data_IF_176284048775
#
_entry.id   IF_176284048775
#
_cell.length_a   1.000
_cell.length_b   1.000
_cell.length_c   1.000
_cell.angle_alpha   90.00
_cell.angle_beta   90.00
_cell.angle_gamma   90.00
#
_symmetry.space_group_name_H-M   'P 1'
#
loop_
_entity.id
_entity.type
_entity.pdbx_description
1 polymer ?
#
# COMPACT_ATOMS: atom_id res chain seq x y z
N UNK A 1 25.89 2.38 23.65
CA UNK A 1 25.65 3.57 24.40
C UNK A 1 24.49 3.96 24.09
N UNK A 2 23.87 3.90 23.33
CA UNK A 2 22.63 4.24 22.97
C UNK A 2 20.91 3.44 23.80
N UNK A 3 20.97 2.50 23.88
CA UNK A 3 20.08 1.40 25.22
C UNK A 3 20.15 1.75 26.68
N UNK A 4 21.25 2.73 26.97
CA UNK A 4 21.03 3.47 28.15
C UNK A 4 20.59 4.47 28.01
N UNK A 5 20.44 5.17 27.10
CA UNK A 5 19.20 6.58 26.74
C UNK A 5 18.10 6.22 26.94
N UNK A 6 17.46 5.02 26.62
CA UNK A 6 16.02 5.08 26.55
C UNK A 6 15.41 5.08 27.77
N UNK A 7 15.99 4.65 28.61
CA UNK A 7 15.26 4.05 30.10
C UNK A 7 15.77 5.25 31.07
N UNK A 8 16.49 5.89 30.73
CA UNK A 8 16.60 6.73 31.29
C UNK A 8 15.21 7.96 31.28
N UNK A 9 15.16 8.06 30.18
CA UNK A 9 13.62 9.41 29.54
C UNK A 9 12.63 8.85 30.06
N UNK A 10 11.84 7.38 30.60
CA UNK A 10 11.21 7.02 31.13
C UNK A 10 10.48 6.86 32.89
N UNK A 11 11.86 7.23 33.92
CA UNK A 11 12.01 8.02 35.01
C UNK A 11 11.31 9.17 34.84
N UNK A 12 10.83 9.94 34.45
CA UNK A 12 10.44 11.60 34.14
C UNK A 12 9.56 11.74 33.84
N UNK A 13 8.45 11.12 33.61
CA UNK A 13 7.46 11.08 33.59
C UNK A 13 6.05 11.04 34.58
N UNK A 14 6.54 10.36 35.87
CA UNK A 14 5.93 10.54 37.19
C UNK A 14 5.78 12.01 38.11
N UNK A 15 6.04 13.25 37.31
CA UNK A 15 6.20 14.08 37.67
C UNK A 15 5.19 15.41 37.60
N UNK A 16 3.68 14.62 37.14
CA UNK A 16 2.34 15.48 37.13
C UNK A 16 1.12 15.38 38.32
N UNK A 17 1.69 15.22 39.61
CA UNK A 17 1.09 15.39 40.49
C UNK A 17 0.40 16.85 41.49
N UNK A 18 -0.36 17.29 41.23
CA UNK A 18 -1.53 18.29 42.23
C UNK A 18 -2.37 17.79 42.64
N UNK A 19 -2.17 18.36 43.98
CA UNK A 19 -2.45 17.35 44.96
C UNK A 19 -4.40 17.30 45.68
N UNK A 20 -4.67 16.16 46.56
CA UNK A 20 -5.85 16.37 46.84
C UNK A 20 -5.52 15.87 48.75
N UNK A 21 -5.47 17.24 49.50
CA UNK A 21 -5.58 17.25 50.84
C UNK A 21 -7.36 16.66 51.96
N UNK A 22 -7.03 15.79 52.55
CA UNK A 22 -8.10 15.08 53.20
C UNK A 22 -8.14 13.82 54.19
N UNK A 23 -8.34 14.43 54.96
CA UNK A 23 -7.95 13.34 56.56
C UNK A 23 -9.23 12.39 56.77
N UNK A 24 -8.55 11.72 57.63
CA UNK A 24 -9.47 10.95 59.19
C UNK A 24 -10.40 10.07 58.45
N UNK A 25 -9.99 9.00 59.52
CA UNK A 25 -11.43 8.31 60.40
C UNK A 25 -11.71 7.08 60.28
N UNK A 26 -11.23 6.13 60.83
CA UNK A 26 -12.35 5.42 61.68
C UNK A 26 -12.59 3.93 61.25
N UNK A 27 -12.04 3.09 61.44
CA UNK A 27 -13.76 1.49 61.84
C UNK A 27 -14.60 1.43 61.13
N UNK A 28 -15.10 0.15 60.60
CA UNK A 28 -15.68 -0.62 61.20
C UNK A 28 -16.02 -1.84 60.38
N UNK A 29 -16.22 -2.80 61.49
CA UNK A 29 -16.20 -4.51 61.21
C UNK A 29 -17.74 -4.76 61.31
N UNK A 30 -17.73 -5.76 60.20
CA UNK A 30 -19.19 -7.14 60.13
C UNK A 30 -20.08 -6.74 58.30
N UNK A 31 -19.98 -7.57 57.37
CA UNK A 31 -20.86 -8.77 57.79
C UNK A 31 -20.29 -9.53 56.56
N UNK A 32 -20.52 -11.12 57.02
CA UNK A 32 -20.75 -11.78 55.82
C UNK A 32 -22.18 -12.05 55.97
N UNK A 33 -22.87 -12.20 54.92
CA UNK A 33 -23.06 -14.06 54.65
C UNK A 33 -23.23 -14.23 52.90
N UNK A 34 -23.22 -15.23 52.84
CA UNK A 34 -23.38 -15.96 51.34
C UNK A 34 -24.26 -15.51 50.18
N UNK A 35 -23.66 -15.24 49.19
CA UNK A 35 -24.51 -15.74 47.66
C UNK A 35 -23.25 -16.04 46.74
N UNK A 36 -23.45 -17.24 46.25
CA UNK A 36 -22.76 -17.51 44.96
C UNK A 36 -22.38 -16.04 43.59
N UNK A 37 -21.08 -16.06 43.40
CA UNK A 37 -20.49 -15.45 41.86
C UNK A 37 -19.29 -15.75 41.77
N UNK A 38 -19.26 -16.90 40.99
CA UNK A 38 -17.96 -17.81 40.70
C UNK A 38 -16.76 -16.44 40.00
N UNK A 39 -15.83 -17.42 40.70
CA UNK A 39 -14.27 -16.34 40.37
C UNK A 39 -14.33 -17.36 38.87
N UNK A 40 -14.61 -16.24 37.73
CA UNK A 40 -14.75 -16.42 36.30
C UNK A 40 -12.78 -15.45 36.34
N UNK A 41 -11.90 -16.35 36.28
CA UNK A 41 -10.96 -16.11 35.75
C UNK A 41 -11.03 -16.09 34.00
N UNK A 42 -11.05 -15.31 33.48
CA UNK A 42 -11.07 -14.78 32.20
C UNK A 42 -10.36 -16.17 31.48
N UNK A 43 -10.69 -17.25 30.78
CA UNK A 43 -9.72 -18.04 29.89
C UNK A 43 -8.80 -17.66 29.35
N UNK A 44 -7.50 -18.81 29.00
CA UNK A 44 -6.50 -17.91 28.45
C UNK A 44 -7.65 -18.35 26.75
N UNK A 45 -7.64 -16.88 26.15
CA UNK A 45 -8.02 -17.43 24.63
C UNK A 45 -7.12 -17.99 24.06
N UNK A 46 -8.18 -18.79 23.19
CA UNK A 46 -6.97 -19.67 22.16
C UNK A 46 -5.99 -19.70 21.55
N UNK A 47 -5.08 -20.17 21.02
CA UNK A 47 -4.03 -19.64 20.17
C UNK A 47 -4.28 -19.48 18.54
N UNK A 48 -5.83 -20.15 18.92
CA UNK A 48 -6.50 -20.10 17.31
C UNK A 48 -7.13 -18.73 17.00
N UNK A 49 -7.86 -17.66 18.23
CA UNK A 49 -8.45 -17.07 18.49
C UNK A 49 -7.07 -15.50 18.37
N UNK A 50 -6.27 -15.69 18.57
CA UNK A 50 -4.95 -14.75 18.40
C UNK A 50 -4.54 -14.45 17.07
N UNK A 51 -4.93 -15.98 15.98
CA UNK A 51 -4.48 -15.94 15.08
C UNK A 51 -4.95 -15.36 13.88
N UNK A 52 -6.48 -15.38 14.35
CA UNK A 52 -7.82 -14.88 13.74
C UNK A 52 -7.85 -13.23 13.87
N UNK A 53 -7.29 -13.09 15.03
CA UNK A 53 -7.15 -11.56 14.63
C UNK A 53 -6.22 -10.87 14.27
N UNK A 54 -4.96 -11.47 14.16
CA UNK A 54 -4.04 -10.83 13.38
C UNK A 54 -4.14 -10.93 11.80
N UNK A 55 -5.26 -12.17 11.83
CA UNK A 55 -5.25 -12.42 9.89
C UNK A 55 -6.10 -10.98 9.59
N UNK A 56 -6.88 -10.74 10.59
CA UNK A 56 -8.54 -9.52 10.66
C UNK A 56 -7.67 -8.53 10.73
N UNK A 57 -6.74 -7.90 11.34
CA UNK A 57 -6.00 -6.82 11.70
C UNK A 57 -4.98 -6.44 10.12
N UNK A 58 -4.08 -8.01 9.81
CA UNK A 58 -3.98 -8.06 8.30
C UNK A 58 -4.42 -7.23 7.02
N UNK A 59 -5.75 -7.84 7.37
CA UNK A 59 -6.94 -7.55 6.17
C UNK A 59 -7.42 -6.03 6.21
N UNK A 60 -7.79 -6.06 7.20
CA UNK A 60 -7.86 -4.28 7.45
C UNK A 60 -6.73 -3.14 7.21
N UNK A 61 -5.72 -3.60 7.45
CA UNK A 61 -4.76 -3.02 6.81
C UNK A 61 -4.72 -2.37 5.27
N UNK A 62 -5.12 -3.05 4.66
CA UNK A 62 -5.65 -3.19 3.16
C UNK A 62 -5.82 -2.16 2.48
N UNK A 63 -7.70 -1.87 3.48
CA UNK A 63 -8.62 -0.82 2.78
C UNK A 63 -7.45 0.06 3.55
N UNK A 64 -7.20 0.14 4.95
CA UNK A 64 -6.16 1.49 5.62
C UNK A 64 -4.72 2.20 4.85
N UNK A 65 -4.55 1.32 4.22
CA UNK A 65 -3.32 1.97 3.22
C UNK A 65 -4.07 2.45 2.35
N UNK A 66 -5.13 2.58 1.68
CA UNK A 66 -5.61 3.23 0.25
C UNK A 66 -6.02 4.14 1.19
N UNK A 67 -6.78 4.10 2.69
CA UNK A 67 -7.43 5.58 3.13
C UNK A 67 -5.74 6.00 3.18
N UNK A 68 -4.56 6.08 3.95
CA UNK A 68 -3.26 6.82 4.42
C UNK A 68 -2.90 7.36 3.12
N UNK A 69 -3.28 7.10 2.15
CA UNK A 69 -2.72 7.88 0.66
C UNK A 69 -3.41 9.41 0.86
N UNK A 70 -4.32 9.74 1.13
CA UNK A 70 -4.84 10.68 2.10
C UNK A 70 -5.06 11.02 3.61
N UNK A 71 -4.03 10.44 4.52
CA UNK A 71 -4.04 10.60 5.50
C UNK A 71 -5.10 9.69 6.41
N UNK A 72 -5.92 9.23 6.20
CA UNK A 72 -6.86 8.84 6.79
C UNK A 72 -6.62 7.35 7.59
N UNK A 73 -6.34 7.16 8.54
CA UNK A 73 -6.47 5.71 9.34
C UNK A 73 -7.49 4.83 9.88
N UNK A 74 -8.59 5.17 8.97
CA UNK A 74 -10.36 4.64 9.07
C UNK A 74 -9.97 3.35 8.01
N UNK A 75 -10.32 2.43 8.64
CA UNK A 75 -10.40 1.27 7.09
C UNK A 75 -11.85 1.75 6.39
N UNK A 76 -13.03 1.99 6.82
CA UNK A 76 -14.15 2.42 6.23
C UNK A 76 -13.82 3.64 5.52
N UNK A 77 -13.28 4.68 5.92
CA UNK A 77 -12.96 5.52 5.03
C UNK A 77 -11.82 4.90 3.77
N UNK A 78 -10.85 3.98 4.19
CA UNK A 78 -10.43 3.61 2.78
C UNK A 78 -11.43 2.61 1.95
N UNK A 79 -12.10 1.94 3.02
CA UNK A 79 -13.43 0.92 1.97
C UNK A 79 -14.26 1.91 0.78
N UNK A 80 -14.60 2.88 1.31
CA UNK A 80 -14.99 4.47 0.51
C UNK A 80 -14.06 4.68 -0.47
N UNK A 81 -13.36 4.73 -0.18
CA UNK A 81 -11.95 5.50 -1.53
C UNK A 81 -12.12 4.33 -2.63
N UNK A 82 -11.85 3.11 -1.97
CA UNK A 82 -11.63 1.62 -3.07
C UNK A 82 -12.97 1.68 -4.01
N UNK A 83 -14.31 2.08 -3.19
CA UNK A 83 -15.40 1.80 -4.10
C UNK A 83 -15.59 2.60 -4.81
N UNK A 84 -15.18 4.03 -4.64
CA UNK A 84 -15.04 5.35 -5.35
C UNK A 84 -13.77 4.97 -7.01
N UNK A 85 -12.90 4.38 -6.17
CA UNK A 85 -11.72 3.72 -7.62
C UNK A 85 -12.27 2.53 -8.09
N UNK A 86 -13.42 1.88 -8.01
CA UNK A 86 -14.35 1.02 -8.64
C UNK A 86 -15.38 1.39 -9.25
N UNK A 87 -16.02 1.97 -8.92
CA UNK A 87 -16.74 3.32 -9.78
C UNK A 87 -16.04 3.80 -11.09
N UNK A 88 -14.99 4.54 -10.58
CA UNK A 88 -14.47 5.11 -12.10
C UNK A 88 -13.52 4.04 -13.17
N UNK A 89 -12.81 2.92 -12.24
CA UNK A 89 -12.02 2.34 -13.12
C UNK A 89 -11.81 0.64 -12.25
N UNK A 90 -12.68 0.11 -12.28
CA UNK A 90 -11.95 -1.32 -11.92
C UNK A 90 -10.42 -1.76 -12.22
N UNK A 91 -9.98 -1.61 -13.11
CA UNK A 91 -8.33 -1.93 -12.94
C UNK A 91 -7.53 -1.13 -12.27
N UNK A 92 -8.19 0.44 -11.78
CA UNK A 92 -7.13 1.05 -10.54
C UNK A 92 -7.13 0.72 -9.23
N UNK A 93 -8.95 0.19 -9.22
CA UNK A 93 -9.27 -0.63 -8.08
C UNK A 93 -8.38 -1.59 -7.77
N UNK A 94 -8.45 -2.75 -8.71
CA UNK A 94 -7.42 -3.86 -8.31
C UNK A 94 -6.67 -3.91 -8.40
N UNK A 95 -5.50 -2.62 -8.91
CA UNK A 95 -3.85 -2.53 -8.43
C UNK A 95 -3.58 -1.69 -7.42
N UNK A 96 -4.59 -1.31 -6.85
CA UNK A 96 -4.85 -0.13 -5.94
C UNK A 96 -4.72 -1.54 -4.20
N UNK A 97 -5.61 -2.30 -4.54
CA UNK A 97 -5.54 -3.41 -3.64
C UNK A 97 -4.45 -4.46 -3.77
N UNK A 98 -4.20 -4.65 -4.96
CA UNK A 98 -2.52 -5.64 -5.00
C UNK A 98 -1.66 -4.85 -4.03
N UNK A 99 -1.48 -3.61 -4.95
CA UNK A 99 -0.26 -3.00 -4.36
C UNK A 99 -0.03 -2.92 -2.66
N UNK A 100 -1.73 -2.37 -2.42
CA UNK A 100 -1.51 -2.69 -0.77
C UNK A 100 -1.32 -3.93 -0.25
N UNK A 101 -1.48 -4.78 -0.63
CA UNK A 101 -1.64 -6.67 -0.09
C UNK A 101 0.15 -6.50 -0.18
N UNK A 102 0.68 -6.64 -1.66
CA UNK A 102 2.41 -6.28 -1.26
C UNK A 102 2.92 -5.67 -0.50
N UNK A 103 2.24 -4.25 -0.45
CA UNK A 103 3.16 -4.07 0.60
C UNK A 103 3.64 -4.19 1.52
N UNK A 104 2.26 -4.75 2.44
CA UNK A 104 1.50 -5.32 3.24
C UNK A 104 2.41 -6.54 3.65
N UNK A 105 2.33 -7.57 2.62
CA UNK A 105 3.78 -9.06 2.41
C UNK A 105 5.25 -8.19 2.55
N UNK A 106 5.20 -6.78 1.86
CA UNK A 106 7.28 -6.34 1.79
C UNK A 106 6.84 -6.29 3.10
N UNK A 107 6.37 -5.47 4.04
CA UNK A 107 6.57 -5.10 5.20
C UNK A 107 6.37 -6.20 6.25
N UNK A 108 5.91 -7.42 6.33
CA UNK A 108 6.01 -8.19 6.80
C UNK A 108 7.61 -9.24 6.62
N UNK A 109 8.12 -9.16 5.48
CA UNK A 109 8.92 -9.72 4.93
C UNK A 109 10.64 -9.28 5.57
N UNK A 110 10.22 -7.92 5.71
CA UNK A 110 11.42 -6.67 6.73
C UNK A 110 10.98 -6.74 8.37
N UNK A 111 10.32 -7.57 8.64
CA UNK A 111 10.21 -7.47 9.98
C UNK A 111 9.55 -6.38 10.36
N UNK A 112 8.97 -5.29 9.87
CA UNK A 112 8.31 -4.67 10.37
C UNK A 112 7.51 -4.67 11.24
N UNK A 113 7.57 -3.58 12.55
CA UNK A 113 6.28 -3.75 13.43
C UNK A 113 5.11 -3.17 13.08
N UNK A 114 4.42 -4.23 13.82
CA UNK A 114 2.88 -4.88 13.12
C UNK A 114 2.29 -3.19 13.27
N UNK A 115 2.13 -2.67 14.72
CA UNK A 115 1.65 -1.32 14.52
C UNK A 115 1.30 -0.42 13.19
N UNK A 116 2.77 -0.19 12.56
CA UNK A 116 2.87 0.17 11.88
C UNK A 116 2.29 -0.32 10.09
N UNK A 117 2.05 -1.77 9.95
CA UNK A 117 1.82 -2.30 9.30
C UNK A 117 -0.22 -2.52 9.15
N UNK A 118 -0.36 -2.33 10.68
CA UNK A 118 -1.64 -1.83 10.95
C UNK A 118 -2.42 -0.66 10.27
N UNK A 119 -1.47 0.24 10.82
CA UNK A 119 -1.56 1.90 10.40
C UNK A 119 -1.57 2.06 9.07
N UNK A 120 -1.15 1.34 8.15
CA UNK A 120 -1.14 1.46 6.44
C UNK A 120 0.02 1.96 5.82
N UNK A 121 1.33 2.19 6.85
CA UNK A 121 1.70 3.26 6.77
C UNK A 121 3.12 2.46 5.81
N UNK A 122 2.93 1.16 5.39
CA UNK A 122 4.37 0.68 4.63
C UNK A 122 3.32 0.29 2.96
N UNK A 123 1.69 0.64 3.40
CA UNK A 123 0.83 -0.15 1.70
C UNK A 123 0.72 0.72 0.73
N UNK A 124 0.16 2.07 1.22
CA UNK A 124 -0.32 3.48 0.66
C UNK A 124 0.78 3.57 -1.19
N UNK A 125 2.44 3.92 -0.12
CA UNK A 125 2.82 4.57 -1.75
C UNK A 125 3.61 2.76 -2.63
N UNK A 126 2.63 1.82 -2.15
CA UNK A 126 3.27 0.94 -3.02
C UNK A 126 1.87 0.47 -3.68
N UNK A 127 0.61 1.09 -3.16
CA UNK A 127 -0.73 1.25 -4.04
C UNK A 127 -0.19 2.04 -4.89
N UNK A 128 -0.02 3.32 -4.47
CA UNK A 128 0.11 4.90 -5.94
C UNK A 128 1.30 3.85 -6.61
N UNK A 129 2.19 3.30 -6.62
CA UNK A 129 3.26 2.75 -7.50
C UNK A 129 2.05 1.47 -8.50
N UNK A 130 1.20 0.71 -7.77
CA UNK A 130 0.42 -0.14 -8.74
C UNK A 130 -0.22 0.24 -9.76
N UNK A 131 -1.08 1.63 -8.99
CA UNK A 131 -1.95 1.96 -10.20
C UNK A 131 -1.52 3.06 -11.04
N UNK A 132 0.08 3.64 -10.69
CA UNK A 132 0.34 4.58 -11.83
C UNK A 132 1.40 3.64 -12.85
N UNK A 133 2.18 2.93 -12.32
CA UNK A 133 2.64 1.53 -13.59
C UNK A 133 1.63 0.72 -13.65
N UNK A 134 1.08 0.19 -13.15
CA UNK A 134 -0.32 -0.69 -13.71
C UNK A 134 -1.34 -0.39 -14.52
N UNK A 135 -1.27 0.62 -15.47
CA UNK A 135 -2.19 1.20 -16.70
C UNK A 135 -2.35 2.24 -16.91
N UNK A 136 -1.94 3.36 -15.86
CA UNK A 136 -2.04 4.57 -15.87
C UNK A 136 -0.74 5.44 -16.90
N UNK A 137 0.37 5.53 -16.31
CA UNK A 137 1.41 5.96 -17.02
C UNK A 137 1.68 4.91 -17.89
N UNK A 138 2.06 3.30 -18.26
CA UNK A 138 2.19 2.74 -18.96
C UNK A 138 1.29 1.38 -19.24
N UNK A 139 0.89 1.35 -20.50
CA UNK A 139 0.21 0.31 -21.68
C UNK A 139 -0.20 -1.10 -20.60
N UNK A 140 -1.27 -1.34 -20.30
CA UNK A 140 -1.37 -2.53 -19.68
C UNK A 140 -0.79 -4.12 -20.10
N UNK A 141 0.10 -4.00 -19.89
CA UNK A 141 1.05 -5.12 -19.83
C UNK A 141 1.46 -6.46 -18.92
N UNK A 142 1.51 -7.78 -18.85
CA UNK A 142 2.00 -8.30 -17.85
C UNK A 142 3.41 -7.90 -17.60
N UNK A 143 4.44 -7.57 -18.19
CA UNK A 143 5.93 -7.31 -17.98
C UNK A 143 5.55 -5.49 -17.00
N UNK A 144 5.19 -4.82 -17.32
CA UNK A 144 4.23 -3.58 -17.04
C UNK A 144 4.16 -4.00 -15.21
N UNK A 145 2.68 -5.24 -15.25
CA UNK A 145 2.53 -5.19 -13.96
C UNK A 145 3.33 -5.96 -12.93
N UNK A 146 4.25 -6.86 -13.73
CA UNK A 146 5.82 -7.33 -12.42
C UNK A 146 6.39 -6.56 -12.04
N UNK A 147 6.79 -5.13 -13.11
CA UNK A 147 7.38 -4.19 -12.70
C UNK A 147 7.36 -3.15 -11.88
N UNK A 148 5.56 -3.12 -11.79
CA UNK A 148 4.62 -2.37 -10.45
C UNK A 148 4.92 -2.84 -9.33
N UNK A 149 4.76 -4.60 -9.32
CA UNK A 149 4.93 -5.01 -8.05
C UNK A 149 6.27 -4.85 -7.54
N UNK A 150 7.40 -4.48 -8.51
CA UNK A 150 8.58 -4.62 -8.00
C UNK A 150 8.92 -3.25 -7.39
N UNK A 151 8.12 -2.54 -8.39
CA UNK A 151 8.41 -0.95 -7.56
C UNK A 151 7.44 -0.32 -6.16
N UNK A 152 6.66 -1.12 -6.20
CA UNK A 152 5.77 -0.75 -5.01
C UNK A 152 6.42 -1.66 -3.47
N UNK A 153 7.02 -3.06 -3.92
CA UNK A 153 8.22 -3.40 -2.46
C UNK A 153 9.51 -2.52 -2.62
N UNK A 154 10.26 -2.28 -3.44
CA UNK A 154 11.25 -1.00 -3.10
C UNK A 154 11.07 -0.29 -2.52
N UNK A 155 9.32 0.42 -2.49
CA UNK A 155 9.33 1.83 -1.97
C UNK A 155 8.50 1.19 -0.66
N UNK A 156 8.25 0.34 -0.33
CA UNK A 156 7.63 -0.37 1.00
C UNK A 156 8.81 -0.51 1.85
N UNK A 157 9.95 -0.70 1.44
CA UNK A 157 11.34 -0.74 1.91
C UNK A 157 11.68 0.74 2.64
N UNK A 158 11.60 1.82 1.36
CA UNK A 158 11.96 3.17 1.40
C UNK A 158 10.94 3.88 2.76
N UNK A 159 9.86 3.90 2.94
CA UNK A 159 8.91 3.92 3.55
C UNK A 159 9.34 3.79 5.35
N UNK A 160 10.44 2.92 5.59
CA UNK A 160 10.85 3.12 6.52
C UNK A 160 11.64 4.40 6.88
N UNK A 161 12.49 5.03 6.17
CA UNK A 161 13.40 5.92 6.00
C UNK A 161 12.54 7.04 6.66
N UNK A 162 13.46 7.88 7.42
CA UNK A 162 12.72 9.32 7.57
C UNK A 162 13.47 10.23 6.99
N UNK A 163 13.34 11.08 6.53
CA UNK A 163 13.91 12.23 5.98
C UNK A 163 13.99 13.71 6.48
N UNK A 164 15.33 13.63 7.04
CA UNK A 164 15.53 15.06 8.27
C UNK A 164 14.57 15.45 9.57
N UNK A 165 14.15 13.81 10.16
CA UNK A 165 13.30 13.53 11.34
C UNK A 165 12.01 14.06 10.91
N UNK A 166 10.94 14.50 9.23
CA UNK A 166 10.02 14.20 8.93
C UNK A 166 9.57 12.93 8.34
N UNK A 167 7.94 12.93 8.52
CA UNK A 167 7.69 11.46 7.38
C UNK A 167 7.59 11.99 6.32
N UNK A 168 8.02 11.03 5.66
CA UNK A 168 8.57 11.00 4.18
C UNK A 168 7.34 10.68 3.42
N UNK A 169 6.12 11.16 4.04
CA UNK A 169 4.34 11.18 3.10
C UNK A 169 5.01 10.32 1.68
N UNK A 170 4.24 10.87 0.76
CA UNK A 170 4.35 10.22 -1.25
C UNK A 170 5.40 10.38 -1.83
N UNK A 171 6.35 11.57 -1.03
CA UNK A 171 7.60 11.72 -2.04
C UNK A 171 8.67 10.60 -2.58
N UNK A 172 8.65 9.12 -1.64
CA UNK A 172 9.12 7.93 -2.31
C UNK A 172 8.27 7.72 -3.59
N UNK A 173 7.20 7.53 -3.62
CA UNK A 173 6.36 7.00 -4.82
C UNK A 173 6.45 8.17 -5.93
N UNK A 174 6.44 9.50 -5.74
CA UNK A 174 6.92 10.49 -6.86
C UNK A 174 7.97 10.56 -7.32
N UNK A 175 8.93 10.43 -6.50
CA UNK A 175 10.50 10.32 -6.91
C UNK A 175 10.97 8.82 -8.07
N UNK A 176 9.80 7.81 -7.71
CA UNK A 176 9.88 6.71 -8.06
C UNK A 176 9.02 6.84 -9.44
N UNK A 177 7.68 7.12 -9.21
CA UNK A 177 7.02 7.25 -10.26
C UNK A 177 7.63 8.04 -11.57
N UNK A 178 8.51 9.37 -11.17
CA UNK A 178 9.09 10.06 -11.87
C UNK A 178 10.43 9.62 -12.96
N UNK A 179 11.06 8.62 -11.80
CA UNK A 179 12.22 8.34 -12.25
C UNK A 179 11.83 7.06 -13.39
N UNK A 180 10.85 6.83 -12.86
CA UNK A 180 10.15 5.34 -14.03
C UNK A 180 9.35 5.91 -15.07
N UNK A 181 9.07 6.81 -15.24
CA UNK A 181 8.47 8.05 -16.74
C UNK A 181 9.48 8.16 -17.18
N UNK A 182 10.63 8.88 -16.26
CA UNK A 182 11.89 9.40 -17.48
C UNK A 182 12.70 8.12 -17.86
N UNK A 183 12.56 6.87 -17.53
CA UNK A 183 13.74 5.92 -17.62
C UNK A 183 12.86 5.73 -19.25
N UNK A 184 13.51 5.89 -20.49
CA UNK A 184 13.27 5.10 -21.36
C UNK A 184 13.39 3.78 -21.64
N UNK A 185 12.72 2.49 -22.38
CA UNK A 185 13.17 1.09 -22.53
C UNK A 185 12.60 1.12 -23.74
N UNK A 186 13.70 0.14 -24.17
CA UNK A 186 13.75 0.00 -25.87
C UNK A 186 12.72 -1.52 -25.75
N UNK A 187 12.35 -1.87 -24.45
CA UNK A 187 11.47 -2.99 -24.55
C UNK A 187 9.85 -2.80 -25.33
N UNK A 188 9.58 -3.27 -26.36
CA UNK A 188 8.14 -3.04 -26.93
C UNK A 188 6.98 -3.50 -25.99
N UNK A 189 6.96 -4.48 -24.85
CA UNK A 189 6.56 -4.62 -23.87
C UNK A 189 6.32 -3.57 -23.17
N UNK A 190 6.83 -2.65 -23.34
CA UNK A 190 6.77 -1.85 -21.83
C UNK A 190 6.47 -0.24 -22.71
N UNK A 191 5.23 0.08 -22.62
CA UNK A 191 4.59 1.22 -23.69
C UNK A 191 4.31 1.93 -22.95
N UNK A 192 5.29 3.13 -22.78
CA UNK A 192 4.73 4.22 -22.38
C UNK A 192 3.68 5.13 -22.84
N UNK A 193 2.45 5.50 -22.00
CA UNK A 193 1.60 6.25 -22.56
C UNK A 193 2.22 7.49 -22.83
N UNK A 194 1.66 8.49 -24.07
CA UNK A 194 1.70 9.59 -23.94
C UNK A 194 0.51 10.70 -23.46
N UNK A 195 1.35 11.33 -22.38
CA UNK A 195 0.63 11.86 -21.36
C UNK A 195 -0.67 13.02 -21.80
N UNK A 196 -0.59 13.73 -23.03
CA UNK A 196 -1.97 14.48 -23.71
C UNK A 196 -3.05 13.23 -24.19
N UNK A 197 -3.00 11.97 -23.73
CA UNK A 197 -4.05 10.62 -24.35
C UNK A 197 -3.89 9.78 -22.86
N UNK A 198 -3.07 10.12 -21.86
CA UNK A 198 -3.64 9.13 -20.85
C UNK A 198 -4.72 9.80 -20.25
N UNK A 199 -5.58 8.69 -19.83
CA UNK A 199 -6.57 8.56 -19.06
C UNK A 199 -7.29 7.44 -17.95
N UNK A 200 -7.93 6.80 -17.80
CA UNK A 200 -8.18 5.16 -17.28
C UNK A 200 -7.81 3.88 -18.07
N UNK A 201 -7.11 3.27 -17.01
CA UNK A 201 -5.91 2.17 -17.86
C UNK A 201 -7.00 1.34 -18.68
N UNK A 202 -8.28 1.33 -18.68
CA UNK A 202 -8.87 0.35 -19.93
C UNK A 202 -8.75 0.86 -21.08
N UNK A 203 -9.11 2.60 -21.19
CA UNK A 203 -9.18 3.28 -22.07
C UNK A 203 -7.33 3.10 -22.92
N UNK A 204 -6.84 3.10 -22.42
CA UNK A 204 -5.02 3.30 -22.33
C UNK A 204 -4.53 2.00 -23.05
N UNK A 205 -5.07 0.83 -22.46
CA UNK A 205 -5.14 -0.37 -22.86
C UNK A 205 -5.67 -0.86 -24.39
N UNK A 206 -6.58 0.26 -24.46
CA UNK A 206 -7.46 0.26 -26.30
C UNK A 206 -6.59 1.05 -26.76
N UNK A 207 -6.16 2.04 -26.65
CA UNK A 207 -5.20 3.05 -27.46
C UNK A 207 -3.56 2.28 -27.61
N UNK A 208 -3.42 1.53 -26.86
CA UNK A 208 -1.94 0.64 -26.91
C UNK A 208 -2.66 -0.78 -28.06
N UNK A 209 -3.59 -1.18 -27.96
CA UNK A 209 -3.54 -2.44 -28.82
C UNK A 209 -3.51 -1.97 -30.57
N UNK A 210 -4.22 -0.22 -30.52
CA UNK A 210 -4.98 0.46 -31.74
C UNK A 210 -3.40 0.30 -32.33
N UNK A 211 -2.37 1.27 -31.37
CA UNK A 211 -1.50 1.41 -31.92
C UNK A 211 -0.35 0.42 -32.16
N UNK A 212 -0.54 -0.47 -31.51
CA UNK A 212 -0.23 -1.93 -31.80
C UNK A 212 -0.33 -2.57 -33.47
N UNK A 213 -1.56 -3.00 -33.58
CA UNK A 213 -1.94 -2.92 -34.78
C UNK A 213 -1.87 -2.19 -35.72
N UNK A 214 -1.83 -0.67 -35.84
CA UNK A 214 -1.31 -0.17 -37.04
C UNK A 214 0.33 -0.18 -37.11
N UNK A 215 0.46 -0.63 -36.55
CA UNK A 215 2.38 -1.19 -36.69
C UNK A 215 2.48 -2.18 -37.34
N UNK A 216 1.99 -3.56 -36.98
CA UNK A 216 1.72 -4.25 -37.33
C UNK A 216 0.98 -4.52 -38.85
N UNK A 217 0.27 -3.59 -39.62
CA UNK A 217 -0.36 -3.37 -40.91
C UNK A 217 0.55 -2.34 -41.72
N UNK A 218 1.22 -1.31 -41.51
CA UNK A 218 1.99 -0.91 -42.49
C UNK A 218 3.33 -1.71 -42.44
N UNK A 219 3.88 -2.47 -41.27
CA UNK A 219 4.79 -3.22 -41.48
C UNK A 219 4.99 -4.55 -42.46
N UNK A 220 3.46 -4.90 -42.62
CA UNK A 220 2.62 -6.15 -43.52
C UNK A 220 2.82 -5.68 -45.06
N UNK A 221 2.04 -4.45 -44.97
CA UNK A 221 2.71 -3.75 -46.37
C UNK A 221 3.79 -3.14 -46.76
N UNK A 222 4.46 -2.81 -46.07
CA UNK A 222 5.81 -2.42 -46.08
C UNK A 222 6.69 -3.81 -46.82
N UNK A 223 6.52 -4.85 -46.12
CA UNK A 223 6.76 -6.30 -46.87
C UNK A 223 6.16 -6.74 -48.11
N UNK A 224 4.85 -5.98 -48.46
CA UNK A 224 4.11 -6.90 -49.56
C UNK A 224 4.68 -5.48 -50.74
N UNK A 225 5.10 -4.78 -50.48
CA UNK A 225 5.73 -3.46 -51.31
C UNK A 225 7.35 -4.23 -51.66
N UNK A 226 7.95 -4.51 -51.05
CA UNK A 226 9.44 -4.94 -51.30
C UNK A 226 8.94 -5.92 -51.63
N UNK A 227 8.13 -7.05 -51.41
CA UNK A 227 8.09 -8.29 -52.46
C UNK A 227 7.87 -7.93 -53.74
N UNK A 228 6.91 -7.11 -54.31
CA UNK A 228 6.63 -6.57 -55.65
C UNK A 228 7.39 -6.20 -56.20
N UNK A 229 8.64 -5.59 -55.65
CA UNK A 229 9.94 -5.56 -56.48
C UNK A 229 10.74 -5.84 -56.30
N UNK A 230 10.78 -7.19 -56.58
CA UNK A 230 12.18 -8.46 -56.60
C UNK A 230 11.55 -9.52 -57.84
N UNK A 231 10.76 -9.06 -58.27
CA UNK A 231 10.42 -9.85 -59.50
C UNK A 231 10.78 -9.36 -60.75
N UNK A 232 11.82 -9.62 -61.59
CA UNK A 232 12.24 -9.19 -62.87
C UNK A 232 10.64 -9.41 -63.85
N UNK A 233 10.14 -8.88 -64.14
CA UNK A 233 9.31 -9.23 -65.05
C UNK A 233 9.95 -9.68 -66.21
N UNK A 234 10.01 -10.66 -66.63
CA UNK A 234 10.48 -11.38 -67.63
C UNK A 234 11.59 -11.38 -68.89
#
# INVERSE_FOLDING_TARGET
MEQIFYEERLGELDLFSVPAHGKAGNEVISKSPTHSQGFFLPFPANSLDKISAVSLRLLQSIPVGIGQVYGCGNPWTGGIFLVALLISSPLICLHAAIGSTVGMFAALSIASPFDSIYLGLHNYNCALACIAIGGMFYALTWQTHLLSLACGEYLSYKSRQKFLGLPVCTWPFCLSALLFLLITSENPAIYRMPLCKVSHPEANRIYYLRMKRRASESRREDVACRGNHGLPLS
#
